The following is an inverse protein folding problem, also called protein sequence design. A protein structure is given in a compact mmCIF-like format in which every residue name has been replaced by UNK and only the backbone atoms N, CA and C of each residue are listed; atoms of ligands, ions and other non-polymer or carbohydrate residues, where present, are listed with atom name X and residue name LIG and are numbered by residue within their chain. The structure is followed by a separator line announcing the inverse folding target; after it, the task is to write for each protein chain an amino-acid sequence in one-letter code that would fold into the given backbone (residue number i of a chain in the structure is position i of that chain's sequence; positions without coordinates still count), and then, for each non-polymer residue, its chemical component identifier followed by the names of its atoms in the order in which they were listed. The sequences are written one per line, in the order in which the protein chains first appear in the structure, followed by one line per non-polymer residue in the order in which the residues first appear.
data_IF_313049650532
#
_entry.id   IF_313049650532
#
_cell.length_a   1.000
_cell.length_b   1.000
_cell.length_c   1.000
_cell.angle_alpha   90.00
_cell.angle_beta   90.00
_cell.angle_gamma   90.00
#
_symmetry.space_group_name_H-M   'P 1'
#
loop_
_entity.id
_entity.type
_entity.pdbx_description
1 polymer ?
#
# COMPACT_ATOMS: atom_id res chain seq x y z
N UNK A 1 9.50 -14.84 -9.01
CA UNK A 1 8.95 -13.03 -8.93
C UNK A 1 8.10 -13.02 -7.40
N UNK A 2 8.41 -11.79 -6.73
CA UNK A 2 7.86 -11.38 -5.50
C UNK A 2 6.47 -10.63 -5.87
N UNK A 3 5.53 -11.33 -4.90
CA UNK A 3 4.31 -11.21 -5.45
C UNK A 3 3.79 -10.17 -3.86
N UNK A 4 2.30 -9.59 -4.09
CA UNK A 4 1.98 -8.90 -2.67
C UNK A 4 0.73 -10.18 -2.43
N UNK A 5 0.75 -9.75 -0.96
CA UNK A 5 -0.32 -10.53 -0.44
C UNK A 5 -1.22 -9.47 0.45
N UNK A 6 -2.47 -9.71 0.27
CA UNK A 6 -3.12 -9.17 1.05
C UNK A 6 -3.40 -9.48 2.25
N UNK A 7 -3.11 -9.00 3.67
CA UNK A 7 -3.05 -9.14 4.97
C UNK A 7 -4.25 -8.69 5.46
N UNK A 8 -4.05 -7.87 7.08
CA UNK A 8 -5.59 -7.68 7.68
C UNK A 8 -6.07 -5.97 6.69
N UNK A 9 -7.31 -6.38 6.74
CA UNK A 9 -7.96 -5.02 5.76
C UNK A 9 -9.40 -4.88 6.63
N UNK A 10 -9.75 -3.41 5.90
CA UNK A 10 -11.06 -3.02 6.49
C UNK A 10 -11.64 -2.33 5.12
N UNK A 11 -12.72 -3.37 4.78
CA UNK A 11 -14.12 -2.40 3.72
C UNK A 11 -14.35 -3.61 3.04
N UNK A 12 -15.06 -3.32 1.78
CA UNK A 12 -15.26 -3.84 0.80
C UNK A 12 -14.21 -4.89 0.01
N UNK A 13 -14.49 -5.99 -0.30
CA UNK A 13 -13.36 -7.43 -0.37
C UNK A 13 -13.29 -6.86 -1.65
N UNK A 14 -11.61 -7.82 -2.21
CA UNK A 14 -11.17 -7.58 -3.49
C UNK A 14 -10.98 -8.96 -3.86
N UNK A 15 -10.91 -9.36 -5.48
CA UNK A 15 -10.33 -10.33 -5.96
C UNK A 15 -9.18 -10.50 -5.70
N UNK A 16 -8.23 -9.22 -5.72
CA UNK A 16 -7.37 -8.89 -6.07
C UNK A 16 -5.97 -9.29 -4.63
N UNK A 17 -5.84 -11.11 -4.29
CA UNK A 17 -5.68 -10.74 -3.07
C UNK A 17 -4.27 -11.13 -2.70
N UNK A 18 -4.04 -11.48 -3.93
CA UNK A 18 -2.19 -11.77 -4.61
C UNK A 18 -1.91 -11.12 -5.83
N UNK A 19 -0.98 -9.74 -6.00
CA UNK A 19 -0.74 -9.79 -7.38
C UNK A 19 1.07 -9.89 -7.19
N UNK A 20 1.57 -9.83 -8.68
CA UNK A 20 2.97 -9.16 -8.81
C UNK A 20 3.50 -8.23 -8.10
N UNK A 21 3.95 -8.08 -7.55
CA UNK A 21 4.82 -6.25 -7.05
C UNK A 21 5.12 -5.40 -8.37
N UNK A 22 5.03 -5.42 -9.61
CA UNK A 22 5.19 -5.12 -10.43
C UNK A 22 3.59 -4.37 -11.20
N UNK A 23 2.47 -5.13 -10.35
CA UNK A 23 1.15 -4.71 -10.88
C UNK A 23 0.56 -3.80 -10.42
N UNK A 24 -0.31 -3.09 -10.74
CA UNK A 24 -1.33 -2.10 -10.01
C UNK A 24 -0.34 -0.89 -9.47
N UNK A 25 -1.46 -0.72 -8.41
CA UNK A 25 -0.81 1.11 -7.80
C UNK A 25 -0.49 0.42 -6.79
N UNK A 26 -0.34 -0.66 -6.15
CA UNK A 26 0.36 -1.12 -5.10
C UNK A 26 2.01 -1.96 -5.74
N UNK A 27 2.03 -2.52 -6.78
CA UNK A 27 2.89 -2.90 -7.35
C UNK A 27 3.90 -1.80 -7.64
N UNK A 28 3.47 -0.30 -8.35
CA UNK A 28 4.09 0.81 -8.49
C UNK A 28 4.82 1.60 -7.61
N UNK A 29 4.36 1.51 -6.05
CA UNK A 29 4.37 1.66 -4.77
C UNK A 29 5.90 0.78 -4.44
N UNK A 30 5.67 -0.42 -4.70
CA UNK A 30 6.63 -1.61 -4.55
C UNK A 30 7.95 -0.68 -4.75
N UNK A 31 7.94 -0.71 -6.38
CA UNK A 31 9.22 -0.84 -7.49
C UNK A 31 9.50 0.62 -7.36
N UNK A 32 8.92 1.20 -7.18
CA UNK A 32 9.40 2.83 -6.61
C UNK A 32 10.04 2.94 -5.18
N UNK A 33 9.90 2.36 -4.23
CA UNK A 33 10.11 2.20 -3.22
C UNK A 33 9.87 4.17 -2.40
N UNK A 34 8.02 4.19 -2.80
CA UNK A 34 7.69 5.41 -2.36
C UNK A 34 6.32 5.51 -2.26
N UNK A 35 5.77 6.35 -1.40
CA UNK A 35 4.31 6.61 -1.56
C UNK A 35 4.07 7.56 -2.94
N UNK A 36 2.50 6.77 -3.11
CA UNK A 36 1.96 6.66 -4.24
C UNK A 36 0.50 7.37 -3.68
N UNK A 37 -0.14 8.68 -4.71
CA UNK A 37 -1.05 9.41 -4.39
C UNK A 37 -1.62 9.08 -5.56
N UNK A 38 -3.08 8.32 -6.16
CA UNK A 38 -3.70 8.76 -7.26
C UNK A 38 -5.06 9.14 -6.60
N UNK A 39 -4.89 10.64 -7.51
CA UNK A 39 -6.61 11.70 -7.32
C UNK A 39 -7.49 11.06 -8.01
N UNK A 40 -7.32 10.41 -9.03
CA UNK A 40 -8.39 9.60 -10.17
C UNK A 40 -7.83 8.56 -10.73
N UNK A 41 -8.45 6.98 -10.08
CA UNK A 41 -8.30 6.24 -10.68
C UNK A 41 -8.35 5.44 -11.63
N UNK A 42 -9.62 6.17 -12.40
CA UNK A 42 -9.46 5.95 -13.49
C UNK A 42 -9.10 6.33 -14.54
N UNK A 43 -8.62 7.44 -14.10
CA UNK A 43 -7.57 7.98 -15.15
C UNK A 43 -6.07 7.56 -15.01
N UNK A 44 -5.49 6.64 -14.29
CA UNK A 44 -4.35 6.09 -14.00
C UNK A 44 -3.85 4.92 -14.61
N UNK A 45 -3.05 4.84 -15.80
CA UNK A 45 -2.94 3.21 -16.44
C UNK A 45 -2.72 2.34 -15.32
N UNK A 46 -2.44 2.06 -14.45
CA UNK A 46 -1.82 1.36 -13.58
C UNK A 46 -2.59 0.45 -12.51
N UNK A 47 -3.12 1.33 -12.72
CA UNK A 47 -4.88 0.83 -11.67
C UNK A 47 -5.82 -0.25 -12.20
N UNK A 48 -5.49 -1.75 -10.78
CA UNK A 48 -5.91 -2.89 -10.99
C UNK A 48 -7.40 -2.56 -10.11
N UNK A 49 -7.92 -2.53 -10.90
CA UNK A 49 -9.45 -2.33 -10.13
C UNK A 49 -10.05 -3.87 -8.75
N UNK A 50 -10.36 -2.82 -7.69
CA UNK A 50 -10.46 -3.71 -6.50
C UNK A 50 -11.94 -3.43 -6.25
N UNK A 51 -12.89 -2.35 -6.59
CA UNK A 51 -13.69 -1.41 -6.25
C UNK A 51 -14.54 -0.54 -7.65
N UNK A 52 -15.85 -1.53 -8.15
CA UNK A 52 -16.08 -0.30 -9.05
C UNK A 52 -16.54 0.98 -8.42
N UNK A 53 -16.90 1.48 -6.95
CA UNK A 53 -16.87 2.41 -6.24
C UNK A 53 -15.82 3.30 -6.15
N UNK A 54 -14.44 2.82 -5.78
CA UNK A 54 -12.95 3.19 -5.72
C UNK A 54 -12.78 4.60 -6.48
N UNK A 55 -12.54 5.73 -6.12
CA UNK A 55 -12.23 6.49 -6.89
C UNK A 55 -10.62 7.45 -6.84
N UNK A 56 -10.13 7.58 -5.72
CA UNK A 56 -8.83 7.85 -5.10
C UNK A 56 -8.03 6.69 -4.47
N UNK A 57 -7.05 6.45 -4.09
CA UNK A 57 -6.16 5.65 -4.09
C UNK A 57 -4.84 6.35 -3.24
N UNK A 58 -4.56 6.08 -1.96
CA UNK A 58 -2.73 6.07 -1.57
C UNK A 58 -2.47 5.12 -1.41
N UNK A 59 -1.15 4.65 -1.71
CA UNK A 59 -0.29 3.55 -0.94
C UNK A 59 0.98 3.83 -0.54
N UNK A 60 1.36 3.74 0.47
CA UNK A 60 2.52 3.69 1.05
C UNK A 60 3.60 2.31 1.29
N UNK A 61 4.64 2.39 1.03
CA UNK A 61 5.64 1.15 1.66
C UNK A 61 6.04 1.32 3.15
N UNK A 62 5.55 -0.04 3.48
CA UNK A 62 6.22 -0.73 5.12
C UNK A 62 7.61 -1.34 4.50
N UNK A 63 8.32 -0.60 5.67
CA UNK A 63 10.02 -0.83 5.02
C UNK A 63 10.89 -1.20 6.54
N UNK A 64 11.59 -2.11 6.19
CA UNK A 64 12.50 -2.79 7.52
C UNK A 64 13.82 -2.93 6.57
N UNK A 65 14.55 -1.27 7.42
CA UNK A 65 15.86 -1.66 6.95
C UNK A 65 15.90 -1.02 6.45
N UNK A 66 15.24 -0.19 5.53
CA UNK A 66 14.96 0.56 3.98
C UNK A 66 14.77 -0.43 2.87
N UNK A 67 14.19 -1.92 3.02
CA UNK A 67 13.70 -2.76 2.25
C UNK A 67 11.94 -2.86 2.64
N UNK A 68 11.24 -2.57 1.53
CA UNK A 68 9.79 -2.75 1.54
C UNK A 68 10.07 -4.07 1.65
N UNK A 69 8.70 -4.48 2.85
CA UNK A 69 8.16 -5.80 3.32
C UNK A 69 6.92 -5.91 3.14
N UNK A 70 6.13 -4.89 2.87
CA UNK A 70 4.42 -4.57 2.69
C UNK A 70 4.30 -3.18 2.49
N UNK A 71 3.02 -2.97 2.46
CA UNK A 71 2.07 -1.36 2.47
C UNK A 71 1.03 -1.04 2.96
N UNK A 72 0.46 -0.28 2.91
CA UNK A 72 -0.82 0.29 3.54
C UNK A 72 -1.12 0.68 2.38
N UNK A 73 -2.38 0.12 2.05
CA UNK A 73 -3.30 0.58 0.72
C UNK A 73 -4.52 1.05 1.13
N UNK A 74 -5.10 2.63 0.99
CA UNK A 74 -6.65 2.87 1.25
C UNK A 74 -6.78 3.38 0.12
N UNK A 75 -8.17 2.59 -0.22
CA UNK A 75 -9.17 3.32 -1.12
C UNK A 75 -10.57 4.64 -1.08
N UNK A 76 -10.36 5.39 -1.20
CA UNK A 76 -11.67 5.98 -1.24
C UNK A 76 -12.94 6.51 -2.37
N UNK A 77 -14.10 6.25 -2.16
CA UNK A 77 -15.22 7.00 -2.73
C UNK A 77 -15.48 8.38 -3.36
N UNK A 78 -14.25 9.13 -3.08
CA UNK A 78 -14.37 10.66 -3.32
C UNK A 78 -12.68 10.57 -4.32
N UNK A 79 -13.03 11.77 -5.04
CA UNK A 79 -12.10 11.98 -6.03
C UNK A 79 -11.07 12.65 -4.91
N UNK A 80 -9.68 12.74 -5.77
CA UNK A 80 -8.85 13.45 -4.55
C UNK A 80 -8.88 13.46 -3.12
N UNK A 81 -9.31 12.26 -2.39
CA UNK A 81 -9.11 12.50 -1.01
C UNK A 81 -8.31 12.16 -0.15
N UNK A 82 -7.02 12.69 -0.35
CA UNK A 82 -5.68 12.07 0.01
C UNK A 82 -4.89 13.65 -0.44
N UNK A 83 -4.90 14.05 0.78
CA UNK A 83 -3.98 15.49 0.60
C UNK A 83 -2.66 15.40 1.47
N UNK A 84 -1.75 16.21 1.53
CA UNK A 84 -0.16 15.94 2.09
C UNK A 84 -0.46 15.62 3.46
N UNK A 85 -1.60 15.82 3.94
CA UNK A 85 -1.54 15.43 5.88
C UNK A 85 -1.83 14.09 5.69
N UNK A 86 -2.71 13.36 5.13
CA UNK A 86 -3.15 12.24 5.12
C UNK A 86 -1.74 11.40 4.82
N UNK A 87 -0.86 11.99 3.84
CA UNK A 87 0.06 11.51 3.24
C UNK A 87 1.05 11.30 4.11
N UNK A 88 1.00 11.85 5.28
CA UNK A 88 2.75 12.18 6.10
C UNK A 88 2.12 11.33 7.46
N UNK A 89 0.34 11.45 7.62
CA UNK A 89 0.12 10.50 8.52
C UNK A 89 0.00 8.72 8.21
N UNK A 90 0.10 8.78 6.88
CA UNK A 90 -0.22 7.43 6.69
C UNK A 90 1.59 6.65 6.46
N UNK A 91 2.37 7.94 6.22
CA UNK A 91 3.65 7.49 6.52
C UNK A 91 4.40 7.18 7.80
N UNK A 92 4.12 8.12 8.45
CA UNK A 92 4.08 7.36 9.83
C UNK A 92 3.88 6.55 10.67
N UNK A 93 2.31 6.04 10.35
CA UNK A 93 1.74 4.43 10.36
C UNK A 93 2.57 3.39 10.05
N UNK A 94 3.11 3.86 8.45
CA UNK A 94 3.89 2.26 8.08
C UNK A 94 5.20 2.81 8.79
N UNK A 95 6.00 3.51 9.27
CA UNK A 95 7.09 3.22 9.76
C UNK A 95 7.01 2.80 11.50
N UNK A 96 6.11 2.74 11.96
CA UNK A 96 5.46 2.60 13.67
C UNK A 96 5.40 0.78 13.20
N UNK A 97 4.87 0.63 12.08
CA UNK A 97 3.91 -0.92 11.32
C UNK A 97 5.25 -1.56 11.16
N UNK A 98 6.44 -0.77 10.25
CA UNK A 98 7.73 -1.40 10.38
C UNK A 98 8.47 -2.01 11.05
N UNK A 99 8.42 -0.95 12.41
CA UNK A 99 9.41 -1.26 13.50
C UNK A 99 8.65 -2.11 14.24
N UNK A 100 8.16 -2.42 14.17
CA UNK A 100 6.75 -3.59 14.89
C UNK A 100 6.83 -5.09 13.82
N UNK A 101 7.41 -4.82 12.75
CA UNK A 101 7.65 -5.96 11.91
C UNK A 101 9.17 -6.62 12.48
N UNK A 102 9.67 -5.46 12.06
CA UNK A 102 11.53 -5.92 12.47
C UNK A 102 11.72 -6.29 13.88
N UNK A 103 10.51 -5.65 15.35
CA UNK A 103 11.19 -6.56 16.49
C UNK A 103 10.17 -8.05 16.32
N UNK A 104 9.30 -8.09 16.10
CA UNK A 104 8.56 -9.18 15.56
C UNK A 104 9.02 -10.59 15.03
N UNK A 105 9.77 -10.23 13.24
CA UNK A 105 10.57 -10.73 13.16
C UNK A 105 11.71 -11.39 13.13
N UNK A 106 12.55 -10.80 13.70
CA UNK A 106 13.86 -10.97 14.39
C UNK A 106 14.31 -12.42 14.59
N UNK A 107 15.19 -13.02 14.25
CA UNK A 107 15.55 -14.34 14.02
C UNK A 107 15.70 -15.00 15.78
N UNK A 108 15.26 -15.67 16.55
CA UNK A 108 15.90 -15.75 17.92
C UNK A 108 17.57 -16.27 17.85
N UNK A 109 18.10 -15.42 18.97
CA UNK A 109 19.43 -15.20 18.66
C UNK A 109 19.97 -16.32 19.92
N UNK A 110 18.86 -16.89 20.88
CA UNK A 110 19.15 -17.90 21.58
C UNK A 110 19.40 -18.84 21.31
#
# INVERSE_FOLDING_TARGET
ASMLILGPFHGEATPHTCIPVTQGICGSAVAQNKTVVVEDVASDPRYLSCSVNTKSEIVTPIRVRGRVVGEIDVDSHVLNAFQAEDRQFLERCANIVGRYIEQTSQPDLG
#
